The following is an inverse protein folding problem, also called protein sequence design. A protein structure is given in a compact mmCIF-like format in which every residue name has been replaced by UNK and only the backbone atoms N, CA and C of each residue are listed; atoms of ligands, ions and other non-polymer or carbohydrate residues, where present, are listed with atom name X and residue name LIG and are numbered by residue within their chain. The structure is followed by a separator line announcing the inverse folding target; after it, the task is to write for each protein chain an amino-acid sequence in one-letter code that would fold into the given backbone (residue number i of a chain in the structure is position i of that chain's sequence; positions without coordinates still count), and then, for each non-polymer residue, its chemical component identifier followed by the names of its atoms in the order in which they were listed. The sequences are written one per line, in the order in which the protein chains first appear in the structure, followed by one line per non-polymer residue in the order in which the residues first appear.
data_IF_308888541544
#
_entry.id   IF_308888541544
#
_cell.length_a   1.000
_cell.length_b   1.000
_cell.length_c   1.000
_cell.angle_alpha   90.00
_cell.angle_beta   90.00
_cell.angle_gamma   90.00
#
_symmetry.space_group_name_H-M   'P 1'
#
loop_
_entity.id
_entity.type
_entity.pdbx_description
1 polymer ?
#
# COMPACT_ATOMS: atom_id res chain seq x y z
N UNK A 1 -1.22 13.48 -4.11
CA UNK A 1 -1.93 14.37 -3.02
C UNK A 1 -1.01 15.64 -2.65
N UNK A 2 -0.41 15.85 -3.06
CA UNK A 2 0.78 16.91 -2.58
C UNK A 2 1.16 17.07 -1.22
N UNK A 3 1.17 16.61 -0.63
CA UNK A 3 2.03 16.23 0.96
C UNK A 3 3.17 16.69 0.69
N UNK A 4 3.55 17.67 1.94
CA UNK A 4 5.16 17.46 2.30
C UNK A 4 5.90 18.18 0.86
N UNK A 5 4.96 18.31 -0.68
CA UNK A 5 5.85 18.38 -1.70
C UNK A 5 6.35 20.33 -1.57
N UNK A 6 7.34 20.71 -1.96
CA UNK A 6 7.72 22.06 -2.07
C UNK A 6 9.07 22.40 -1.01
N UNK A 7 9.40 23.72 -1.11
CA UNK A 7 10.23 23.88 -0.25
C UNK A 7 10.34 25.30 0.31
N UNK A 8 9.97 25.52 1.65
CA UNK A 8 9.30 24.68 2.29
C UNK A 8 7.55 24.17 1.46
N UNK A 9 6.86 23.26 2.19
CA UNK A 9 5.53 22.77 1.70
C UNK A 9 5.12 23.60 2.53
N UNK A 10 3.46 23.91 1.45
CA UNK A 10 2.53 24.98 2.19
C UNK A 10 2.00 24.73 3.30
N UNK A 11 1.66 25.95 4.32
CA UNK A 11 1.31 25.24 5.43
C UNK A 11 0.05 24.24 5.79
N UNK A 12 -0.65 23.99 5.04
CA UNK A 12 -1.55 23.35 4.42
C UNK A 12 -1.16 21.85 4.06
N UNK A 13 -0.39 21.71 3.33
CA UNK A 13 0.44 20.48 2.62
C UNK A 13 1.60 19.94 3.95
N UNK A 14 2.20 20.73 5.07
CA UNK A 14 2.97 20.13 5.80
C UNK A 14 1.95 19.24 6.62
N UNK A 15 2.73 18.09 6.95
CA UNK A 15 2.49 16.75 7.64
C UNK A 15 3.68 16.93 9.22
N UNK A 16 3.08 17.29 10.27
CA UNK A 16 3.74 17.55 11.65
C UNK A 16 3.73 16.67 12.63
N UNK A 17 4.19 16.40 13.39
CA UNK A 17 3.97 15.96 15.19
C UNK A 17 2.48 17.05 15.98
N UNK A 18 1.41 16.29 16.77
CA UNK A 18 1.99 14.82 17.32
C UNK A 18 1.24 14.13 16.62
N UNK A 19 0.52 12.55 17.03
CA UNK A 19 0.12 11.52 16.04
C UNK A 19 -1.33 12.13 16.02
N UNK A 20 -2.17 12.48 16.51
CA UNK A 20 -3.43 13.47 15.73
C UNK A 20 -3.07 14.17 14.48
N UNK A 21 -1.80 14.74 13.65
CA UNK A 21 -1.62 15.17 13.29
C UNK A 21 -1.79 14.27 11.78
N UNK A 22 -0.28 13.33 12.19
CA UNK A 22 0.26 12.95 11.25
C UNK A 22 -0.69 11.24 10.66
N UNK A 23 -1.29 10.82 11.66
CA UNK A 23 -2.19 9.30 11.77
C UNK A 23 -3.84 9.94 11.15
N UNK A 24 -3.61 11.42 11.21
CA UNK A 24 -5.32 11.72 10.55
C UNK A 24 -5.76 11.54 9.63
N UNK A 25 -6.67 11.19 8.95
CA UNK A 25 -7.22 11.07 7.66
C UNK A 25 -7.29 12.62 7.02
N UNK A 26 -6.90 13.53 6.08
CA UNK A 26 -6.24 12.23 4.81
C UNK A 26 -4.84 12.12 4.64
N UNK A 27 -3.92 12.69 5.94
CA UNK A 27 -2.53 12.84 6.03
C UNK A 27 -1.91 11.16 6.12
N UNK A 28 -2.77 10.50 7.17
CA UNK A 28 -2.11 9.23 7.05
C UNK A 28 -2.08 8.26 5.42
N UNK A 29 -2.93 8.98 4.30
CA UNK A 29 -2.81 8.17 2.96
C UNK A 29 -0.82 8.41 2.46
N UNK A 30 -0.19 9.35 3.25
CA UNK A 30 1.00 9.75 2.97
C UNK A 30 2.27 9.24 4.27
N UNK A 31 1.88 9.93 5.23
CA UNK A 31 2.19 9.67 6.58
C UNK A 31 2.71 8.25 6.74
N UNK A 32 2.06 7.16 6.44
CA UNK A 32 2.16 5.69 6.88
C UNK A 32 3.44 5.04 5.75
N UNK A 33 3.63 5.43 4.85
CA UNK A 33 4.76 5.43 3.70
C UNK A 33 6.34 6.06 4.44
N UNK A 34 5.86 7.42 5.09
CA UNK A 34 7.13 8.29 5.22
C UNK A 34 7.50 8.11 6.41
N UNK A 35 6.91 7.66 7.60
CA UNK A 35 7.00 7.85 9.16
C UNK A 35 8.55 7.65 9.72
N UNK A 36 9.49 7.25 8.72
CA UNK A 36 10.85 7.35 9.55
C UNK A 36 11.35 8.80 9.20
N UNK A 37 11.19 9.82 8.46
CA UNK A 37 11.24 11.04 8.47
C UNK A 37 10.76 11.70 9.42
N UNK A 38 9.76 11.28 10.23
CA UNK A 38 9.31 12.14 11.31
C UNK A 38 9.32 11.75 13.08
N UNK A 39 9.59 10.32 12.53
CA UNK A 39 9.71 9.58 13.93
C UNK A 39 11.24 9.08 14.35
N UNK A 40 12.19 8.72 15.25
CA UNK A 40 13.23 8.11 15.85
C UNK A 40 12.90 6.72 14.94
N UNK A 41 13.62 6.09 14.29
CA UNK A 41 13.47 4.62 13.87
C UNK A 41 15.26 4.19 13.69
N UNK A 42 15.12 2.75 14.07
CA UNK A 42 15.69 2.21 14.11
C UNK A 42 16.13 0.90 12.95
N UNK A 43 16.88 0.88 12.57
CA UNK A 43 17.04 -0.07 10.89
C UNK A 43 16.70 -1.72 11.47
N UNK A 44 15.66 -2.45 10.90
CA UNK A 44 16.04 -3.96 10.92
C UNK A 44 16.92 -4.58 9.39
N UNK A 45 17.66 -5.02 10.13
CA UNK A 45 18.42 -5.64 8.48
C UNK A 45 17.60 -6.64 8.14
N UNK A 46 17.87 -6.96 6.82
CA UNK A 46 17.50 -8.14 6.30
C UNK A 46 18.27 -8.68 5.82
N UNK A 47 19.89 -8.68 6.52
CA UNK A 47 21.33 -9.62 6.77
C UNK A 47 21.81 -9.23 5.20
N UNK A 48 23.14 -9.89 5.15
CA UNK A 48 24.03 -9.11 4.34
C UNK A 48 23.88 -10.34 2.67
N UNK A 49 22.76 -11.46 3.04
CA UNK A 49 23.45 -12.47 2.55
C UNK A 49 21.82 -11.59 0.71
N UNK A 50 21.91 -12.64 -0.31
CA UNK A 50 20.94 -12.20 -1.61
C UNK A 50 19.36 -12.24 -0.85
N UNK A 51 18.68 -11.92 -1.38
CA UNK A 51 17.12 -11.75 -1.04
C UNK A 51 17.23 -13.26 -1.95
N UNK A 52 15.87 -13.83 -1.27
CA UNK A 52 15.06 -14.67 -1.97
C UNK A 52 13.92 -14.01 -2.60
N UNK A 53 14.79 -14.65 -4.60
CA UNK A 53 13.23 -13.78 -5.13
C UNK A 53 11.90 -14.38 -4.91
N UNK A 54 10.70 -13.65 -5.08
CA UNK A 54 9.25 -14.42 -5.07
C UNK A 54 9.23 -15.29 -6.18
N UNK A 55 8.95 -16.60 -6.18
CA UNK A 55 7.89 -16.98 -7.44
C UNK A 55 7.21 -16.49 -8.19
N UNK A 56 6.78 -16.19 -9.65
CA UNK A 56 5.42 -15.42 -10.02
C UNK A 56 5.09 -16.36 -10.67
N UNK A 57 3.97 -15.89 -11.40
CA UNK A 57 3.26 -17.02 -12.46
C UNK A 57 3.80 -16.33 -13.24
N UNK A 58 4.09 -17.27 -14.82
CA UNK A 58 4.59 -16.38 -15.98
C UNK A 58 3.98 -15.29 -16.04
N UNK A 59 4.72 -14.51 -17.25
CA UNK A 59 3.99 -13.35 -17.27
C UNK A 59 2.67 -12.97 -18.04
N UNK A 60 2.04 -13.87 -18.91
CA UNK A 60 0.75 -14.15 -19.58
C UNK A 60 0.03 -14.62 -18.34
N UNK A 61 -0.02 -15.40 -18.03
CA UNK A 61 -0.67 -16.06 -16.85
C UNK A 61 -0.88 -15.11 -15.73
N UNK A 62 0.22 -14.75 -15.36
CA UNK A 62 -0.08 -13.23 -14.47
C UNK A 62 -0.53 -12.12 -14.53
N UNK A 63 -0.86 -11.71 -16.17
CA UNK A 63 -2.00 -10.73 -16.49
C UNK A 63 -2.87 -11.31 -16.89
N UNK A 64 -3.55 -12.85 -16.98
CA UNK A 64 -4.80 -12.96 -17.06
C UNK A 64 -5.09 -13.06 -15.19
N UNK A 65 -4.09 -13.71 -14.93
CA UNK A 65 -5.00 -13.84 -13.36
C UNK A 65 -4.60 -12.67 -12.42
N UNK A 66 -4.32 -11.72 -12.94
CA UNK A 66 -4.75 -10.09 -12.25
C UNK A 66 -5.97 -9.90 -12.81
N UNK A 67 -6.48 -9.97 -14.02
CA UNK A 67 -7.62 -9.33 -14.57
C UNK A 67 -8.96 -9.99 -13.75
N UNK A 68 -8.95 -11.40 -13.91
CA UNK A 68 -10.14 -12.30 -13.37
C UNK A 68 -9.68 -12.21 -11.34
N UNK A 69 -9.08 -11.90 -10.64
CA UNK A 69 -8.81 -11.34 -9.71
C UNK A 69 -9.90 -10.00 -9.40
N UNK A 70 -8.98 -9.20 -10.50
CA UNK A 70 -9.84 -7.97 -10.30
C UNK A 70 -11.06 -7.83 -10.80
N UNK A 71 -11.85 -8.68 -11.46
CA UNK A 71 -13.51 -8.94 -11.67
C UNK A 71 -14.37 -9.45 -10.99
N UNK A 72 -13.66 -10.11 -9.45
CA UNK A 72 -14.42 -11.20 -8.73
C UNK A 72 -15.18 -9.84 -8.21
N UNK A 73 -16.70 -10.28 -8.01
CA UNK A 73 -17.53 -9.95 -7.15
C UNK A 73 -18.10 -10.31 -6.02
N UNK A 74 -18.16 -9.13 -5.21
CA UNK A 74 -18.59 -9.39 -3.82
C UNK A 74 -19.67 -8.72 -3.20
N UNK A 75 -20.65 -8.76 -2.40
CA UNK A 75 -21.33 -7.95 -1.15
C UNK A 75 -20.86 -7.48 0.08
N UNK A 76 -20.24 -5.99 0.00
CA UNK A 76 -19.01 -6.14 1.59
C UNK A 76 -20.12 -6.14 2.65
N UNK A 77 -19.45 -6.58 3.42
CA UNK A 77 -20.42 -6.63 5.21
C UNK A 77 -20.32 -5.13 5.26
N UNK A 78 -21.42 -5.27 5.96
CA UNK A 78 -22.64 -3.51 5.86
C UNK A 78 -22.77 -2.90 5.08
N UNK A 79 -23.20 -3.93 3.83
CA UNK A 79 -23.64 -3.14 2.21
C UNK A 79 -24.54 -3.75 1.63
N UNK A 80 -25.44 -3.20 1.34
CA UNK A 80 -26.42 -4.19 0.04
C UNK A 80 -26.01 -3.97 -1.20
N UNK A 81 -24.80 -3.23 -1.88
CA UNK A 81 -24.47 -2.39 -2.85
C UNK A 81 -23.16 -3.53 -3.00
N UNK A 82 -22.61 -4.32 -3.95
CA UNK A 82 -22.13 -5.19 -4.59
C UNK A 82 -21.21 -4.02 -5.56
N UNK A 83 -19.63 -4.41 -5.52
CA UNK A 83 -18.51 -4.42 -5.96
C UNK A 83 -17.59 -4.69 -6.27
N UNK A 84 -16.98 -4.72 -7.56
CA UNK A 84 -15.39 -5.74 -7.65
C UNK A 84 -14.43 -5.82 -6.28
N UNK A 85 -13.53 -6.62 -6.81
CA UNK A 85 -12.28 -6.62 -6.12
C UNK A 85 -11.46 -5.15 -6.57
N UNK A 86 -11.15 -5.28 -7.18
CA UNK A 86 -10.31 -3.57 -7.90
C UNK A 86 -11.12 -2.62 -7.55
N UNK A 87 -12.67 -2.36 -7.21
CA UNK A 87 -13.22 -1.25 -6.18
C UNK A 87 -12.72 -1.18 -5.42
N UNK A 88 -12.64 -2.42 -4.34
CA UNK A 88 -12.77 -2.58 -2.64
C UNK A 88 -11.45 -2.35 -2.63
N UNK A 89 -10.29 -2.15 -3.34
CA UNK A 89 -8.97 -1.75 -2.92
C UNK A 89 -8.81 -0.01 -3.28
N UNK A 90 -9.67 0.83 -3.96
CA UNK A 90 -9.97 1.91 -3.90
C UNK A 90 -11.22 2.71 -2.92
N UNK A 91 -11.64 1.90 -2.52
CA UNK A 91 -13.18 2.07 -1.76
C UNK A 91 -12.11 2.10 -0.36
N UNK A 92 -11.18 1.08 0.19
CA UNK A 92 -10.72 1.15 1.52
C UNK A 92 -8.71 1.84 1.30
N UNK A 93 -8.86 2.52 0.32
CA UNK A 93 -7.28 3.52 0.46
C UNK A 93 -6.12 2.37 0.29
N UNK A 94 -6.62 0.71 -0.15
CA UNK A 94 -5.18 0.22 -0.17
C UNK A 94 -4.14 1.36 -0.80
N UNK A 95 -3.25 0.66 -0.27
CA UNK A 95 -1.68 1.28 -0.74
C UNK A 95 -1.09 0.11 -1.33
N UNK A 96 -0.54 -0.96 -0.81
CA UNK A 96 -0.19 -2.22 -1.62
C UNK A 96 -1.23 -3.33 -1.23
N UNK A 97 -1.26 -4.33 -2.39
CA UNK A 97 -1.71 -6.18 -1.86
C UNK A 97 -0.95 -6.66 -2.48
N UNK A 98 -0.53 -7.76 -2.03
CA UNK A 98 -0.02 -8.96 -2.26
C UNK A 98 -0.96 -10.60 -2.00
N UNK A 99 -1.21 -11.22 -3.37
CA UNK A 99 -1.60 -12.46 -2.86
C UNK A 99 -0.23 -13.27 -3.21
N UNK A 100 -0.18 -14.24 -2.32
CA UNK A 100 0.13 -15.91 -2.84
C UNK A 100 -0.37 -16.64 -2.71
N UNK A 101 -0.21 -17.77 -3.55
CA UNK A 101 -1.09 -19.15 -3.55
C UNK A 101 -0.39 -20.14 -4.44
N UNK A 102 -0.12 -21.23 -3.02
CA UNK A 102 0.83 -22.27 -3.46
C UNK A 102 2.35 -22.00 -4.16
N UNK A 103 3.12 -20.54 -2.74
CA UNK A 103 4.53 -20.58 -3.13
C UNK A 103 4.33 -19.52 -4.34
N UNK A 104 3.46 -18.99 -4.80
CA UNK A 104 3.76 -18.58 -6.23
C UNK A 104 2.43 -16.49 -5.77
N UNK A 105 3.32 -15.72 -6.69
CA UNK A 105 2.56 -14.61 -6.43
C UNK A 105 1.91 -14.89 -8.00
N UNK A 106 0.32 -14.52 -7.13
CA UNK A 106 -0.57 -14.26 -8.26
C UNK A 106 -1.37 -13.14 -8.26
N UNK A 107 -1.23 -12.40 -7.85
CA UNK A 107 -1.79 -10.86 -7.52
C UNK A 107 -0.79 -9.76 -7.02
N UNK A 108 -0.49 -8.61 -7.67
CA UNK A 108 -0.09 -7.82 -6.90
C UNK A 108 -0.37 -6.09 -7.23
N UNK A 109 -0.19 -5.49 -6.32
CA UNK A 109 -1.20 -3.66 -6.90
C UNK A 109 -0.04 -2.86 -6.08
N UNK A 110 0.21 -1.94 -6.42
CA UNK A 110 0.50 -0.84 -5.46
C UNK A 110 -0.52 0.84 -5.75
N UNK A 111 -0.64 1.40 -5.00
CA UNK A 111 -1.22 2.67 -5.10
C UNK A 111 -0.60 4.00 -4.13
N UNK A 112 -1.14 5.33 -4.04
CA UNK A 112 -0.88 6.09 -3.24
C UNK A 112 0.48 6.25 -2.94
N UNK A 113 1.05 6.64 -1.70
CA UNK A 113 2.39 6.45 -1.63
C UNK A 113 3.37 5.19 -1.44
N UNK A 114 2.66 4.60 -2.16
CA UNK A 114 3.67 3.21 -1.67
C UNK A 114 3.99 2.13 -3.16
N UNK A 115 5.20 2.13 -3.49
CA UNK A 115 5.67 1.71 -4.73
C UNK A 115 6.41 0.08 -3.97
N UNK A 116 6.64 -0.89 -5.06
CA UNK A 116 6.90 -2.31 -4.90
C UNK A 116 8.13 -2.11 -4.04
N UNK A 117 9.07 -1.17 -3.72
CA UNK A 117 10.77 -0.93 -3.10
C UNK A 117 10.09 -0.20 -2.28
N UNK A 118 8.97 0.51 -1.60
CA UNK A 118 8.88 1.52 -0.60
C UNK A 118 8.31 0.66 0.58
N UNK A 119 8.13 1.30 1.85
CA UNK A 119 8.04 1.14 2.99
C UNK A 119 6.83 1.48 3.86
N UNK A 120 6.05 0.58 4.35
CA UNK A 120 5.03 0.79 4.69
C UNK A 120 4.44 0.46 5.90
N UNK A 121 3.88 1.50 7.23
CA UNK A 121 3.91 1.02 8.30
C UNK A 121 2.50 -0.06 8.58
N UNK A 122 2.86 -1.06 9.31
CA UNK A 122 2.10 -2.62 9.47
C UNK A 122 0.93 -2.53 10.19
N UNK A 123 1.03 -1.38 11.10
CA UNK A 123 0.56 -1.12 12.53
C UNK A 123 0.18 -2.86 13.05
N UNK A 124 -0.99 -2.77 13.93
CA UNK A 124 -1.32 -3.95 14.29
C UNK A 124 -2.82 -4.39 14.45
#
# INVERSE_FOLDING_TARGET
MGWMEGFPPTPEKLITQPDSIYFSFPRLRWSVCHLREFLPTEEISRGLDAPVPLDYLPPAEFADERQAIDALTFTPMNSDDEMTWAESLSANYTDGILIIHAGRVVYERYFGCLGEDGKHAAMS
#
